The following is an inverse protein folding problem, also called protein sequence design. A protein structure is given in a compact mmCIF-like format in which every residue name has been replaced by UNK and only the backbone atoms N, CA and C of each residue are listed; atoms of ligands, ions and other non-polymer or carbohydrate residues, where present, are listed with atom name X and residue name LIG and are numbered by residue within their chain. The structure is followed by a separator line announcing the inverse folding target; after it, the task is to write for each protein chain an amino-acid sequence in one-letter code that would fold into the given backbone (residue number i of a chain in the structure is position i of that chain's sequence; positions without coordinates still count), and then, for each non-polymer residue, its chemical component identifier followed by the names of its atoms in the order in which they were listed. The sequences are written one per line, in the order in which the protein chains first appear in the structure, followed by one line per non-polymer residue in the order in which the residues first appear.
data_IF_798668109623
#
_entry.id   IF_798668109623
#
_cell.length_a   1.000
_cell.length_b   1.000
_cell.length_c   1.000
_cell.angle_alpha   90.00
_cell.angle_beta   90.00
_cell.angle_gamma   90.00
#
_symmetry.space_group_name_H-M   'P 1'
#
loop_
_entity.id
_entity.type
_entity.pdbx_description
1 polymer ?
#
# COMPACT_ATOMS: atom_id res chain seq x y z
N UNK A 1 15.15 2.54 -8.81
CA UNK A 1 16.39 2.85 -8.04
C UNK A 1 15.88 3.67 -6.95
N UNK A 2 16.03 3.81 -5.87
CA UNK A 2 15.51 4.30 -4.72
C UNK A 2 16.79 5.77 -4.69
N UNK A 3 16.37 6.71 -4.77
CA UNK A 3 17.15 8.29 -4.22
C UNK A 3 17.70 8.14 -2.86
N UNK A 4 19.56 8.05 -3.03
CA UNK A 4 19.65 8.09 -1.97
C UNK A 4 19.37 9.49 -0.40
N UNK A 5 18.66 9.31 0.26
CA UNK A 5 18.14 10.61 1.37
C UNK A 5 19.45 11.25 1.61
N UNK A 6 19.67 12.35 1.27
CA UNK A 6 21.01 13.11 2.05
C UNK A 6 20.46 14.17 3.17
N UNK A 7 20.59 13.79 4.55
CA UNK A 7 20.12 14.54 5.67
C UNK A 7 20.87 15.36 5.96
N UNK A 8 20.85 16.72 6.01
CA UNK A 8 21.77 17.92 6.02
C UNK A 8 21.60 18.35 7.04
N UNK A 9 20.28 18.23 7.95
CA UNK A 9 19.73 18.69 9.05
C UNK A 9 19.71 17.94 10.23
N UNK A 10 19.03 18.36 11.64
CA UNK A 10 19.53 17.89 12.87
C UNK A 10 18.66 16.39 13.02
N UNK A 11 18.94 15.72 13.23
CA UNK A 11 18.60 14.14 13.56
C UNK A 11 17.93 14.03 14.74
N UNK A 12 16.45 13.75 15.11
CA UNK A 12 15.87 13.77 16.38
C UNK A 12 16.00 12.34 16.91
N UNK A 13 16.14 11.90 18.49
CA UNK A 13 16.15 11.00 19.20
C UNK A 13 14.66 10.16 19.15
N UNK A 14 13.57 11.21 18.88
CA UNK A 14 12.35 11.02 18.97
C UNK A 14 11.09 11.11 17.71
N UNK A 15 11.09 10.07 16.72
CA UNK A 15 10.40 10.18 15.57
C UNK A 15 9.59 10.52 15.58
N UNK A 16 8.77 10.97 14.36
CA UNK A 16 7.55 11.05 14.37
C UNK A 16 7.16 10.14 13.44
N UNK A 17 5.69 9.65 14.23
CA UNK A 17 5.04 8.10 13.42
C UNK A 17 4.54 8.62 12.39
N UNK A 18 4.13 8.12 10.87
CA UNK A 18 3.26 8.90 10.56
C UNK A 18 1.87 8.03 10.63
N UNK A 19 0.54 8.80 10.48
CA UNK A 19 -0.68 8.06 11.29
C UNK A 19 -1.22 6.98 9.97
N UNK A 20 -0.26 7.07 8.98
CA UNK A 20 -1.30 6.51 7.63
C UNK A 20 -0.38 5.15 7.65
N UNK A 21 0.95 5.01 7.51
CA UNK A 21 1.95 4.00 7.50
C UNK A 21 2.86 3.48 8.41
N UNK A 22 2.76 4.39 9.84
CA UNK A 22 3.20 3.78 10.96
C UNK A 22 5.05 4.05 10.64
N UNK A 23 5.66 4.85 9.68
CA UNK A 23 6.78 5.06 9.46
C UNK A 23 7.45 6.07 10.44
N UNK A 24 8.56 5.50 10.80
CA UNK A 24 8.96 6.52 11.67
C UNK A 24 10.34 7.47 10.95
N UNK A 25 9.78 9.02 10.58
CA UNK A 25 11.02 9.81 10.66
C UNK A 25 12.01 10.72 11.71
N UNK A 26 12.92 10.35 11.39
CA UNK A 26 13.99 11.08 12.15
C UNK A 26 14.28 12.32 11.77
N UNK A 27 13.74 12.73 10.44
CA UNK A 27 14.46 14.27 10.04
C UNK A 27 13.60 14.59 9.07
N UNK A 28 13.56 16.36 9.08
CA UNK A 28 12.99 16.98 8.29
C UNK A 28 12.97 16.35 6.54
N UNK A 29 13.98 16.22 6.20
CA UNK A 29 14.33 15.79 4.87
C UNK A 29 13.44 14.27 4.76
N UNK A 30 13.42 13.38 5.54
CA UNK A 30 12.69 12.04 5.71
C UNK A 30 11.43 13.02 5.56
N UNK A 31 11.10 13.56 6.54
CA UNK A 31 9.48 14.16 6.47
C UNK A 31 8.99 14.79 4.44
N UNK A 32 10.10 15.55 3.95
CA UNK A 32 9.79 16.07 2.58
C UNK A 32 9.73 14.89 1.91
N UNK A 33 10.72 13.39 1.89
CA UNK A 33 10.41 12.67 1.01
C UNK A 33 9.34 11.58 0.83
N UNK A 34 8.79 11.41 2.72
CA UNK A 34 7.70 10.71 2.82
C UNK A 34 6.22 11.89 1.93
N UNK A 35 6.14 12.65 2.15
CA UNK A 35 5.06 13.84 1.82
C UNK A 35 4.97 13.90 -0.10
N UNK A 36 6.50 14.11 -0.72
CA UNK A 36 6.64 13.85 -2.22
C UNK A 36 6.06 12.25 -2.40
N UNK A 37 6.53 11.33 -1.89
CA UNK A 37 6.11 9.89 -2.59
C UNK A 37 4.41 9.47 -1.66
N UNK A 38 3.99 9.59 -1.01
CA UNK A 38 2.85 9.27 -0.43
C UNK A 38 2.01 10.13 -0.78
N UNK A 39 1.68 11.24 -1.28
CA UNK A 39 0.71 12.56 -1.20
C UNK A 39 -0.77 12.05 -1.73
N UNK A 40 -0.92 10.69 -1.89
CA UNK A 40 -2.21 10.47 -2.02
C UNK A 40 -2.87 9.38 -0.50
N UNK A 41 -1.78 9.21 -0.01
CA UNK A 41 -2.45 8.75 1.12
C UNK A 41 -2.41 9.69 2.80
N UNK A 42 -1.68 10.99 2.35
CA UNK A 42 -1.66 12.29 3.42
C UNK A 42 -3.13 12.65 3.24
N UNK A 43 -3.09 12.89 4.77
CA UNK A 43 -5.06 14.02 4.99
C UNK A 43 -4.25 15.12 5.89
N UNK A 44 -5.56 15.59 6.33
CA UNK A 44 -5.05 16.24 7.65
C UNK A 44 -4.62 15.53 8.69
N UNK A 45 -5.03 14.41 8.90
CA UNK A 45 -4.71 13.42 10.15
C UNK A 45 -2.74 13.72 10.11
N UNK A 46 -1.72 14.15 9.29
CA UNK A 46 -0.70 14.40 9.21
C UNK A 46 -0.27 15.42 10.41
N UNK A 47 -1.10 16.77 9.87
CA UNK A 47 -0.52 18.12 10.54
C UNK A 47 -1.20 18.03 12.17
N UNK A 48 -1.04 17.20 12.70
CA UNK A 48 -1.59 16.90 14.04
C UNK A 48 -0.14 17.75 15.21
N UNK A 49 -0.39 18.01 16.78
CA UNK A 49 0.62 18.02 17.28
C UNK A 49 1.83 17.74 17.74
N UNK A 50 1.99 16.80 16.72
CA UNK A 50 3.30 15.88 17.30
C UNK A 50 4.61 15.78 16.05
N UNK A 51 3.62 16.25 14.82
CA UNK A 51 4.30 17.00 13.82
C UNK A 51 5.08 18.05 14.02
N UNK A 52 3.84 18.87 15.10
CA UNK A 52 4.82 20.39 15.58
C UNK A 52 6.05 20.18 16.47
N UNK A 53 6.02 19.19 17.04
CA UNK A 53 6.88 18.94 18.18
C UNK A 53 8.26 18.54 17.53
N UNK A 54 7.91 17.88 16.43
CA UNK A 54 8.77 16.62 16.14
C UNK A 54 9.76 17.89 14.76
N UNK A 55 9.16 18.88 14.20
CA UNK A 55 9.53 19.67 13.25
C UNK A 55 10.31 20.84 14.36
N UNK A 56 9.93 21.20 15.37
CA UNK A 56 10.98 22.07 16.49
C UNK A 56 12.24 21.03 17.10
N UNK A 57 12.19 19.43 17.65
CA UNK A 57 13.11 18.70 17.52
C UNK A 57 14.22 18.20 16.87
N UNK A 58 14.08 18.58 15.16
CA UNK A 58 14.52 18.50 14.19
C UNK A 58 15.09 20.01 13.81
N UNK A 59 15.29 20.85 14.54
CA UNK A 59 15.77 21.98 14.57
C UNK A 59 14.99 23.17 13.81
N UNK A 60 13.54 23.06 12.74
CA UNK A 60 12.96 23.36 12.28
C UNK A 60 12.17 24.61 12.88
N UNK A 61 12.36 25.31 14.01
CA UNK A 61 11.63 26.07 14.46
C UNK A 61 10.51 26.99 14.30
N UNK A 62 11.18 27.70 13.55
CA UNK A 62 10.48 28.56 12.30
C UNK A 62 9.42 27.95 11.36
N UNK A 63 9.34 26.68 11.40
CA UNK A 63 8.99 26.09 9.98
C UNK A 63 7.75 25.53 10.95
N UNK A 64 8.02 25.13 12.55
CA UNK A 64 7.14 24.67 12.99
C UNK A 64 6.22 25.50 13.49
N UNK A 65 6.46 26.70 13.90
CA UNK A 65 5.61 28.47 14.15
C UNK A 65 4.92 28.30 12.75
N UNK A 66 5.56 28.35 12.00
CA UNK A 66 4.53 28.64 10.50
C UNK A 66 3.45 27.43 10.15
N UNK A 67 3.85 26.53 10.78
CA UNK A 67 2.84 25.20 10.05
C UNK A 67 1.72 25.36 10.71
N UNK A 68 1.90 25.51 12.16
CA UNK A 68 1.06 25.94 13.30
C UNK A 68 0.09 26.98 13.08
N UNK A 69 0.99 27.69 12.77
CA UNK A 69 -0.39 29.22 12.28
C UNK A 69 -1.53 29.06 11.02
N UNK A 70 -0.59 27.99 10.08
CA UNK A 70 -1.31 27.63 8.92
C UNK A 70 -2.33 26.57 9.38
N UNK A 71 -2.15 25.85 10.45
CA UNK A 71 -3.14 24.91 10.67
C UNK A 71 -4.27 25.79 11.65
N UNK A 72 -4.07 26.70 12.64
CA UNK A 72 -4.92 27.11 13.62
C UNK A 72 -5.91 28.36 12.84
N UNK A 73 -5.21 28.75 11.86
CA UNK A 73 -6.21 29.61 10.20
C UNK A 73 -7.42 28.64 9.67
N UNK A 74 -7.01 27.06 9.72
CA UNK A 74 -7.33 26.33 8.78
C UNK A 74 -6.84 26.23 7.31
N UNK A 75 -5.45 26.73 7.07
CA UNK A 75 -5.40 26.44 5.63
C UNK A 75 -5.22 25.62 4.94
N UNK A 76 -5.77 25.44 3.94
CA UNK A 76 -6.02 24.26 2.71
C UNK A 76 -4.43 23.08 2.96
N UNK A 77 -4.84 21.74 3.56
CA UNK A 77 -3.29 20.96 3.40
C UNK A 77 -2.14 21.20 2.48
N UNK A 78 -2.77 21.63 0.98
CA UNK A 78 -2.22 22.00 -0.05
C UNK A 78 -1.09 23.11 0.56
N UNK A 79 -1.18 23.95 0.99
CA UNK A 79 -0.42 24.96 1.08
C UNK A 79 0.12 24.52 2.70
N UNK A 80 -0.21 24.10 3.17
CA UNK A 80 0.61 23.28 4.15
C UNK A 80 2.01 22.56 4.16
N UNK A 81 1.54 21.65 3.50
CA UNK A 81 2.96 20.73 2.49
C UNK A 81 3.49 21.24 2.10
N UNK A 82 3.30 21.99 1.42
CA UNK A 82 4.04 22.75 -0.10
C UNK A 82 4.97 23.99 1.29
N UNK A 83 4.44 24.85 2.24
CA UNK A 83 5.26 25.45 2.90
C UNK A 83 6.32 24.11 3.60
N UNK A 84 5.97 23.58 3.87
CA UNK A 84 6.84 22.69 4.30
C UNK A 84 7.86 21.59 3.22
N UNK A 85 7.68 21.57 2.45
CA UNK A 85 8.80 21.62 1.19
C UNK A 85 9.49 22.22 0.88
N UNK A 86 9.11 23.59 0.36
CA UNK A 86 9.60 24.79 0.17
C UNK A 86 10.63 25.72 1.11
N UNK A 87 10.49 25.35 2.63
CA UNK A 87 11.65 25.38 4.03
C UNK A 87 12.58 24.51 4.21
N UNK A 88 12.05 23.21 3.45
CA UNK A 88 13.66 22.06 3.87
C UNK A 88 14.66 22.62 2.18
N UNK A 89 14.16 23.11 1.68
CA UNK A 89 15.11 22.72 0.13
C UNK A 89 15.92 21.36 0.01
N UNK A 90 15.06 20.42 0.18
CA UNK A 90 15.17 18.74 -0.44
C UNK A 90 14.65 18.57 -1.82
N UNK A 91 13.70 19.36 -1.95
CA UNK A 91 13.00 19.00 -3.62
C UNK A 91 13.42 20.60 -4.60
N UNK A 92 13.39 20.85 -5.61
CA UNK A 92 13.69 21.91 -6.53
C UNK A 92 12.63 22.43 -6.64
N UNK A 93 12.23 23.58 -7.24
CA UNK A 93 10.65 24.33 -7.19
C UNK A 93 10.25 23.86 -7.89
N UNK A 94 10.50 23.45 -9.44
CA UNK A 94 9.82 22.40 -10.41
C UNK A 94 9.24 21.39 -9.66
N UNK A 95 9.94 20.47 -8.82
CA UNK A 95 9.28 19.56 -8.49
C UNK A 95 8.41 19.91 -7.44
N UNK A 96 8.61 20.81 -6.23
CA UNK A 96 7.35 21.10 -5.77
C UNK A 96 6.12 22.26 -6.51
N UNK A 97 6.36 22.69 -7.09
CA UNK A 97 5.38 22.86 -8.49
C UNK A 97 4.42 22.02 -9.15
N UNK A 98 4.74 21.02 -9.48
CA UNK A 98 4.74 19.83 -10.03
C UNK A 98 3.67 19.03 -8.79
N UNK A 99 4.05 19.16 -7.63
CA UNK A 99 3.46 18.34 -6.41
C UNK A 99 2.12 19.34 -6.23
N UNK A 100 2.48 20.64 -6.35
CA UNK A 100 1.43 21.37 -6.17
C UNK A 100 -0.35 21.31 -6.63
N UNK A 101 -0.19 21.17 -8.12
CA UNK A 101 -0.86 20.91 -9.16
C UNK A 101 -1.79 19.35 -8.76
N UNK A 102 -0.46 18.67 -8.56
CA UNK A 102 -1.61 17.58 -7.95
C UNK A 102 -2.00 17.29 -6.62
N UNK A 103 -1.94 18.46 -5.57
CA UNK A 103 -2.48 18.52 -4.60
C UNK A 103 -3.78 19.44 -5.09
N UNK A 104 -3.57 20.14 -5.78
CA UNK A 104 -4.92 21.63 -6.29
C UNK A 104 -5.37 20.34 -6.91
N UNK A 105 -5.40 19.29 -7.76
CA UNK A 105 -6.26 18.65 -8.12
C UNK A 105 -6.95 17.50 -7.52
N UNK A 106 -6.05 16.93 -6.22
CA UNK A 106 -7.02 16.22 -5.81
C UNK A 106 -7.97 16.90 -4.46
N UNK A 107 -7.58 18.01 -4.17
CA UNK A 107 -8.84 19.58 -3.84
C UNK A 107 -9.93 19.22 -4.47
N UNK A 108 -10.17 19.03 -5.83
CA UNK A 108 -11.31 19.68 -6.47
C UNK A 108 -11.48 17.84 -7.00
N UNK A 109 -11.62 16.63 -6.35
CA UNK A 109 -11.84 15.73 -6.63
C UNK A 109 -13.20 15.26 -5.55
N UNK A 110 -14.19 14.84 -6.11
CA UNK A 110 -14.99 14.03 -5.28
C UNK A 110 -14.27 13.34 -4.24
N UNK A 111 -15.32 13.02 -2.71
CA UNK A 111 -14.93 12.10 -1.86
C UNK A 111 -14.40 10.60 -2.42
N UNK A 112 -15.40 9.97 -3.34
CA UNK A 112 -15.26 8.71 -4.10
C UNK A 112 -13.60 9.09 -4.70
N UNK A 113 -13.31 9.80 -5.69
CA UNK A 113 -11.88 9.58 -6.48
C UNK A 113 -11.31 10.12 -5.41
N UNK A 114 -11.23 10.72 -4.43
CA UNK A 114 -10.17 10.55 -3.36
C UNK A 114 -9.98 9.47 -2.29
N UNK A 115 -11.24 8.73 -2.18
CA UNK A 115 -11.04 7.44 -1.56
C UNK A 115 -10.57 6.00 -2.40
N UNK A 116 -10.81 6.19 -3.89
CA UNK A 116 -10.15 5.61 -5.02
C UNK A 116 -8.59 5.58 -4.82
N UNK A 117 -8.09 6.67 -5.28
CA UNK A 117 -6.92 7.32 -5.66
C UNK A 117 -5.83 6.90 -4.07
N UNK A 118 -6.56 7.36 -2.57
CA UNK A 118 -5.91 6.60 -1.79
C UNK A 118 -6.17 4.87 -1.20
N UNK A 119 -6.78 4.25 -1.81
CA UNK A 119 -6.92 2.70 -1.95
C UNK A 119 -5.97 2.18 -2.53
N UNK A 120 -5.73 2.97 -4.28
CA UNK A 120 -4.80 2.86 -4.97
C UNK A 120 -3.20 2.70 -4.19
N UNK A 121 -3.06 3.68 -3.44
CA UNK A 121 -1.50 4.30 -3.02
C UNK A 121 -1.50 3.13 -2.22
N UNK A 122 -2.42 2.52 -1.66
CA UNK A 122 -2.20 1.91 -0.35
C UNK A 122 -2.27 0.60 -0.81
N UNK A 123 -2.64 0.01 -1.78
CA UNK A 123 -2.66 -1.41 -2.81
C UNK A 123 -1.22 -1.37 -3.64
N UNK A 124 -0.79 -0.47 -4.14
CA UNK A 124 0.88 -0.03 -4.31
C UNK A 124 1.78 -0.20 -3.45
N UNK A 125 1.91 0.05 -1.77
CA UNK A 125 2.06 0.40 -1.04
C UNK A 125 1.98 -1.52 -0.19
N UNK A 126 1.11 -2.41 -0.53
CA UNK A 126 1.08 -3.38 -0.10
C UNK A 126 0.44 -3.14 1.08
N UNK A 127 -0.06 -2.36 1.65
CA UNK A 127 -0.91 -2.28 2.28
C UNK A 127 -2.56 -2.63 2.56
N UNK A 128 -3.05 -3.81 2.01
CA UNK A 128 -3.74 -4.58 1.58
C UNK A 128 -4.90 -4.02 2.43
N UNK A 129 -5.37 -4.24 3.47
CA UNK A 129 -6.28 -3.87 4.39
C UNK A 129 -7.09 -2.63 4.73
N UNK A 130 -5.64 -1.62 4.59
CA UNK A 130 -5.97 0.03 4.19
C UNK A 130 -6.71 0.55 2.72
N UNK A 131 -6.56 -0.32 1.99
CA UNK A 131 -6.65 -0.48 0.55
C UNK A 131 -8.33 -0.93 0.67
N UNK A 132 -8.35 -1.93 1.32
CA UNK A 132 -9.82 -2.82 1.25
C UNK A 132 -11.08 -1.95 1.60
N UNK A 133 -10.53 -1.50 2.75
CA UNK A 133 -11.47 -0.49 3.42
C UNK A 133 -11.34 1.00 2.71
N UNK A 134 -10.60 1.25 1.94
CA UNK A 134 -11.10 2.55 1.10
C UNK A 134 -11.79 2.50 0.02
N UNK A 135 -11.65 1.07 -0.56
CA UNK A 135 -12.56 0.55 -1.55
C UNK A 135 -13.71 0.00 -0.99
N UNK A 136 -14.19 -0.10 -0.25
CA UNK A 136 -15.78 -0.96 0.93
C UNK A 136 -16.04 0.30 1.15
N UNK A 137 -15.56 1.16 1.73
CA UNK A 137 -16.50 2.42 1.92
C UNK A 137 -17.02 3.32 0.62
N UNK A 138 -16.55 3.16 -0.46
CA UNK A 138 -16.69 3.50 -1.82
C UNK A 138 -17.95 3.03 -1.89
N UNK A 139 -17.97 1.44 -1.85
CA UNK A 139 -19.03 0.54 -2.70
C UNK A 139 -20.25 0.51 -1.59
N UNK A 140 -20.14 0.75 -0.35
CA UNK A 140 -21.31 1.06 0.50
C UNK A 140 -21.65 1.79 1.01
N UNK A 141 -21.12 3.05 0.93
CA UNK A 141 -21.27 4.75 1.15
C UNK A 141 -21.72 5.49 0.57
N UNK A 142 -21.08 5.46 -0.68
CA UNK A 142 -21.21 6.06 -2.01
C UNK A 142 -21.50 5.42 -3.04
N UNK A 143 -22.18 4.26 -3.24
CA UNK A 143 -22.92 3.68 -3.96
C UNK A 143 -23.62 4.53 -5.36
N UNK A 144 -23.27 4.70 -6.15
CA UNK A 144 -23.86 5.15 -7.87
C UNK A 144 -23.78 7.00 -7.65
N UNK A 145 -23.27 7.37 -6.76
CA UNK A 145 -23.53 9.26 -6.69
C UNK A 145 -22.21 9.59 -7.35
N UNK A 146 -20.77 9.40 -7.09
CA UNK A 146 -19.77 10.22 -7.92
C UNK A 146 -18.59 9.36 -8.63
N UNK A 147 -19.21 8.13 -9.37
CA UNK A 147 -18.18 7.51 -10.04
C UNK A 147 -18.98 6.95 -11.32
N UNK A 148 -18.42 6.88 -12.05
CA UNK A 148 -19.14 6.11 -13.43
C UNK A 148 -18.82 4.73 -13.30
N UNK A 149 -19.56 3.81 -13.98
CA UNK A 149 -19.25 2.43 -14.25
C UNK A 149 -18.44 1.79 -14.17
N UNK A 150 -17.56 2.17 -14.96
CA UNK A 150 -16.10 1.95 -15.68
C UNK A 150 -15.13 2.12 -14.14
N UNK A 151 -15.22 3.22 -12.96
CA UNK A 151 -14.32 3.33 -12.25
C UNK A 151 -15.14 2.65 -11.08
N UNK A 152 -16.50 2.47 -11.12
CA UNK A 152 -16.09 1.05 -9.79
C UNK A 152 -16.07 0.09 -10.28
N UNK A 153 -16.10 -0.52 -11.82
CA UNK A 153 -15.29 -2.24 -12.27
C UNK A 153 -13.72 -1.76 -11.49
N UNK A 154 -13.04 -1.01 -11.71
CA UNK A 154 -11.92 -0.16 -11.42
C UNK A 154 -11.46 -0.92 -9.79
N UNK A 155 -12.78 0.16 -8.77
CA UNK A 155 -12.34 -0.65 -7.48
C UNK A 155 -12.95 -1.99 -7.09
N UNK A 156 -13.45 -2.37 -7.93
CA UNK A 156 -13.97 -4.00 -8.16
C UNK A 156 -12.78 -4.72 -8.06
N UNK A 157 -11.90 -4.40 -8.86
CA UNK A 157 -11.13 -5.32 -9.70
C UNK A 157 -9.95 -5.15 -8.69
N UNK A 158 -9.49 -3.58 -7.91
CA UNK A 158 -8.34 -3.29 -7.22
C UNK A 158 -9.05 -4.41 -5.64
N UNK A 159 -10.14 -4.04 -5.58
CA UNK A 159 -10.75 -5.34 -4.18
C UNK A 159 -10.33 -6.42 -4.33
N UNK A 160 -10.35 -7.83 -5.87
CA UNK A 160 -10.16 -8.82 -6.22
C UNK A 160 -8.34 -8.84 -5.78
N UNK A 161 -7.71 -7.81 -6.25
CA UNK A 161 -6.18 -7.67 -5.90
C UNK A 161 -5.33 -8.02 -5.18
N UNK A 162 -6.53 -7.04 -4.40
CA UNK A 162 -6.18 -6.79 -2.02
C UNK A 162 -6.14 -8.21 -1.45
N UNK A 163 -7.57 -9.07 -2.24
CA UNK A 163 -7.67 -10.56 -1.70
C UNK A 163 -7.24 -11.20 -1.97
N UNK A 164 -6.96 -11.11 -3.41
CA UNK A 164 -5.54 -12.30 -3.92
C UNK A 164 -4.25 -12.57 -3.32
N UNK A 165 -3.78 -11.13 -3.12
CA UNK A 165 -2.21 -10.89 -2.82
C UNK A 165 -2.35 -11.07 -0.77
N UNK A 166 -3.63 -11.16 -0.57
CA UNK A 166 -3.88 -12.16 0.32
C UNK A 166 -4.24 -13.58 1.10
N UNK A 167 -4.16 -13.90 -0.39
CA UNK A 167 -4.28 -15.51 -0.62
C UNK A 167 -6.20 -15.72 -0.17
N UNK A 168 -6.55 -14.90 -0.28
CA UNK A 168 -8.30 -14.85 -0.17
C UNK A 168 -8.79 -15.19 -1.35
N UNK A 169 -8.45 -16.16 -1.77
CA UNK A 169 -8.84 -16.55 -3.81
C UNK A 169 -10.74 -16.59 -3.58
N UNK A 170 -10.95 -17.03 -2.87
CA UNK A 170 -12.68 -17.06 -2.75
C UNK A 170 -12.99 -15.56 -2.71
N UNK A 171 -12.99 -14.85 -1.81
CA UNK A 171 -13.54 -13.26 -1.99
C UNK A 171 -12.86 -12.57 -3.27
N UNK A 172 -11.53 -13.23 -3.49
CA UNK A 172 -10.77 -12.29 -4.67
C UNK A 172 -11.54 -12.73 -6.12
N UNK A 173 -11.84 -13.74 -6.39
CA UNK A 173 -13.36 -14.63 -7.33
C UNK A 173 -14.56 -13.78 -7.65
N UNK A 174 -15.47 -13.30 -6.16
CA UNK A 174 -16.45 -12.47 -6.36
C UNK A 174 -16.11 -11.04 -6.67
N UNK A 175 -15.14 -10.32 -6.09
CA UNK A 175 -14.71 -9.43 -6.68
C UNK A 175 -14.48 -8.51 -8.14
N UNK A 176 -13.54 -9.58 -8.78
CA UNK A 176 -13.16 -9.87 -9.69
C UNK A 176 -14.94 -9.91 -11.20
N UNK A 177 -15.53 -11.22 -10.83
CA UNK A 177 -16.29 -11.10 -11.35
C UNK A 177 -17.44 -10.08 -11.57
N UNK A 178 -17.41 -9.68 -10.33
CA UNK A 178 -18.77 -7.73 -10.37
C UNK A 178 -17.87 -6.81 -11.36
N UNK A 179 -16.55 -6.78 -10.90
CA UNK A 179 -15.52 -5.85 -11.63
C UNK A 179 -15.82 -6.24 -13.30
N UNK A 180 -15.84 -7.47 -13.66
CA UNK A 180 -15.91 -7.94 -15.25
C UNK A 180 -17.59 -7.36 -15.67
N UNK A 181 -18.16 -8.06 -14.82
CA UNK A 181 -19.92 -7.60 -15.19
C UNK A 181 -20.18 -6.20 -15.09
N UNK A 182 -19.22 -5.16 -14.76
CA UNK A 182 -19.70 -3.73 -15.00
C UNK A 182 -18.79 -3.20 -15.60
N UNK A 183 -17.50 -3.43 -16.12
CA UNK A 183 -16.70 -3.00 -16.67
C UNK A 183 -16.17 -3.97 -18.03
N UNK A 184 -16.36 -5.21 -18.42
CA UNK A 184 -16.46 -6.14 -19.36
C UNK A 184 -14.58 -6.03 -19.71
N UNK A 185 -13.92 -5.61 -18.74
CA UNK A 185 -12.23 -5.97 -19.08
C UNK A 185 -11.66 -7.51 -18.80
N UNK A 186 -11.40 -7.72 -20.00
CA UNK A 186 -10.70 -9.34 -20.06
C UNK A 186 -9.58 -9.46 -19.16
N UNK A 187 -9.08 -8.65 -18.13
CA UNK A 187 -7.91 -8.22 -17.47
C UNK A 187 -8.77 -9.32 -15.95
N UNK A 188 -10.00 -8.22 -15.61
CA UNK A 188 -10.45 -9.04 -14.48
C UNK A 188 -10.88 -10.25 -14.77
N UNK A 189 -11.50 -10.86 -16.18
CA UNK A 189 -11.87 -12.03 -16.35
C UNK A 189 -10.79 -12.88 -16.31
N UNK A 190 -9.73 -12.88 -16.52
CA UNK A 190 -8.53 -13.49 -16.62
C UNK A 190 -8.68 -13.65 -15.03
N UNK A 191 -7.87 -12.89 -14.18
CA UNK A 191 -7.63 -12.29 -12.42
C UNK A 191 -8.53 -13.27 -11.92
N UNK A 192 -9.97 -13.00 -12.45
CA UNK A 192 -10.84 -14.14 -12.07
C UNK A 192 -10.67 -15.96 -12.07
N UNK A 193 -10.42 -16.10 -13.14
CA UNK A 193 -9.91 -17.58 -13.34
C UNK A 193 -8.55 -17.59 -12.53
N UNK A 194 -7.64 -17.38 -13.04
CA UNK A 194 -6.61 -17.53 -11.86
C UNK A 194 -6.83 -17.67 -10.36
N UNK A 195 -7.84 -16.52 -9.89
CA UNK A 195 -8.33 -16.99 -8.48
C UNK A 195 -8.85 -18.37 -7.66
N UNK A 196 -9.90 -18.48 -9.08
CA UNK A 196 -10.62 -19.78 -8.97
C UNK A 196 -9.64 -20.88 -8.74
N UNK A 197 -8.82 -21.06 -10.07
CA UNK A 197 -7.72 -22.00 -9.80
C UNK A 197 -7.18 -22.14 -8.41
N UNK A 198 -6.46 -21.34 -8.46
CA UNK A 198 -5.80 -21.07 -6.88
C UNK A 198 -6.90 -21.27 -5.96
N UNK A 199 -8.21 -20.93 -5.63
CA UNK A 199 -8.92 -21.16 -4.83
C UNK A 199 -9.03 -23.22 -4.91
N UNK A 200 -9.03 -23.65 -6.17
CA UNK A 200 -9.12 -24.94 -5.74
C UNK A 200 -8.43 -25.89 -5.59
N UNK A 201 -6.75 -25.30 -5.87
CA UNK A 201 -5.33 -25.97 -5.25
C UNK A 201 -5.34 -26.44 -4.23
N UNK A 202 -6.43 -25.62 -3.25
CA UNK A 202 -6.17 -26.24 -1.62
C UNK A 202 -7.13 -27.14 -1.48
N UNK A 203 -8.19 -27.49 -2.35
CA UNK A 203 -9.24 -28.48 -2.41
C UNK A 203 -9.16 -29.95 -3.18
N UNK A 204 -8.27 -30.01 -3.85
CA UNK A 204 -8.36 -31.06 -4.63
C UNK A 204 -7.74 -31.25 -6.13
N UNK A 205 -7.23 -32.13 -6.54
CA UNK A 205 -6.85 -31.95 -8.05
C UNK A 205 -8.31 -32.06 -8.81
N UNK A 206 -8.85 -30.89 -9.12
CA UNK A 206 -10.30 -30.90 -10.48
C UNK A 206 -9.66 -31.12 -11.79
N UNK A 207 -10.54 -32.55 -11.35
CA UNK A 207 -11.08 -33.08 -13.27
C UNK A 207 -11.86 -32.46 -13.61
N UNK A 208 -11.74 -31.39 -14.48
CA UNK A 208 -13.02 -30.59 -15.12
C UNK A 208 -12.72 -30.51 -16.54
N UNK A 209 -13.75 -30.45 -17.01
CA UNK A 209 -13.87 -30.15 -18.88
C UNK A 209 -13.32 -28.37 -18.57
N UNK A 210 -12.43 -28.26 -19.13
CA UNK A 210 -11.76 -26.68 -18.56
C UNK A 210 -11.81 -26.37 -20.44
N UNK A 211 -12.73 -24.91 -19.77
CA UNK A 211 -13.28 -24.14 -21.30
C UNK A 211 -11.84 -23.42 -21.71
N UNK A 212 -11.50 -23.41 -23.05
CA UNK A 212 -10.09 -22.99 -23.41
C UNK A 212 -9.64 -21.66 -22.65
N UNK A 213 -10.62 -20.69 -22.61
CA UNK A 213 -10.30 -19.23 -21.58
C UNK A 213 -9.34 -19.61 -20.34
N UNK A 214 -9.54 -21.16 -19.45
CA UNK A 214 -8.95 -21.65 -18.39
C UNK A 214 -7.81 -22.34 -18.58
N UNK A 215 -7.61 -23.18 -19.90
CA UNK A 215 -6.52 -23.84 -20.35
C UNK A 215 -5.52 -23.22 -20.46
N UNK A 216 -6.00 -21.87 -21.09
CA UNK A 216 -4.76 -20.76 -21.26
C UNK A 216 -4.46 -20.07 -19.66
N UNK A 217 -5.48 -19.67 -18.75
CA UNK A 217 -4.61 -18.82 -17.93
C UNK A 217 -3.76 -20.23 -16.89
N UNK A 218 -4.59 -21.20 -17.18
CA UNK A 218 -3.98 -22.37 -15.87
C UNK A 218 -2.21 -21.99 -16.58
N UNK A 219 -2.04 -22.22 -18.02
CA UNK A 219 -0.73 -22.71 -18.43
C UNK A 219 0.45 -21.53 -18.18
N UNK A 220 -0.53 -20.29 -17.89
CA UNK A 220 0.29 -18.90 -17.57
C UNK A 220 0.93 -18.88 -16.25
N UNK A 221 0.14 -19.34 -15.24
CA UNK A 221 0.24 -19.55 -13.80
C UNK A 221 1.11 -20.49 -14.02
N UNK A 222 0.85 -21.78 -14.64
CA UNK A 222 2.27 -22.95 -13.89
C UNK A 222 3.27 -22.31 -14.49
N UNK A 223 3.36 -21.51 -15.85
CA UNK A 223 4.75 -20.77 -16.22
C UNK A 223 5.73 -19.87 -14.74
N UNK A 224 4.25 -19.25 -14.35
CA UNK A 224 4.90 -18.01 -13.56
C UNK A 224 5.70 -18.74 -12.52
N UNK A 225 4.80 -19.57 -11.85
CA UNK A 225 5.10 -20.76 -10.84
C UNK A 225 6.61 -21.54 -10.92
N UNK A 226 6.82 -21.92 -12.27
CA UNK A 226 8.25 -22.60 -12.44
C UNK A 226 9.01 -21.65 -11.92
N UNK A 227 8.81 -19.72 -13.06
CA UNK A 227 9.67 -19.10 -12.64
C UNK A 227 9.70 -18.79 -11.23
N UNK A 228 9.26 -18.95 -10.24
CA UNK A 228 9.21 -17.99 -9.13
C UNK A 228 10.35 -19.35 -8.48
N UNK A 229 10.16 -20.32 -8.80
CA UNK A 229 11.41 -21.39 -8.19
C UNK A 229 12.77 -21.11 -8.23
N UNK A 230 12.55 -20.08 -9.06
CA UNK A 230 14.37 -19.62 -9.31
C UNK A 230 14.77 -18.21 -9.07
N UNK A 231 13.40 -18.01 -8.04
CA UNK A 231 13.70 -16.88 -7.10
C UNK A 231 14.26 -16.73 -5.69
N UNK A 232 15.13 -15.68 -5.45
CA UNK A 232 16.18 -15.94 -4.10
C UNK A 232 15.40 -16.45 -2.73
N UNK A 233 14.14 -16.09 -2.71
CA UNK A 233 13.20 -16.67 -1.67
C UNK A 233 12.97 -18.38 -1.62
N UNK A 234 12.94 -18.62 -2.96
CA UNK A 234 12.21 -19.92 -2.76
C UNK A 234 13.29 -20.72 -2.51
N UNK A 235 14.88 -20.07 -3.45
CA UNK A 235 16.16 -20.78 -2.61
C UNK A 235 16.52 -20.88 -1.28
N UNK A 236 16.60 -19.64 -0.88
CA UNK A 236 16.49 -19.90 1.04
C UNK A 236 16.11 -20.51 1.31
N UNK A 237 14.50 -21.28 1.00
CA UNK A 237 13.40 -22.00 2.03
C UNK A 237 14.05 -23.41 1.45
N UNK A 238 14.41 -23.95 -0.37
CA UNK A 238 14.87 -25.11 -0.12
C UNK A 238 16.88 -25.02 0.32
N UNK A 239 17.60 -23.95 0.66
CA UNK A 239 18.63 -24.28 1.85
C UNK A 239 18.18 -24.73 3.11
N UNK A 240 16.96 -24.12 3.50
CA UNK A 240 16.83 -24.52 4.83
C UNK A 240 16.20 -26.08 5.43
N UNK A 241 15.39 -26.28 3.83
CA UNK A 241 14.79 -27.99 3.94
C UNK A 241 16.45 -29.07 3.67
N UNK A 242 17.13 -28.57 3.03
CA UNK A 242 18.51 -29.06 2.44
C UNK A 242 19.35 -28.91 4.36
N UNK A 243 19.03 -28.56 5.22
CA UNK A 243 19.68 -28.64 6.38
C UNK A 243 18.96 -29.39 6.75
N UNK A 244 17.56 -30.04 7.12
CA UNK A 244 16.41 -31.01 7.72
C UNK A 244 17.13 -32.50 6.54
N UNK A 245 17.29 -32.55 5.43
CA UNK A 245 18.14 -33.97 4.81
C UNK A 245 19.13 -34.19 5.48
N UNK A 246 20.13 -33.21 5.43
CA UNK A 246 21.59 -33.14 5.95
C UNK A 246 21.06 -33.51 7.48
N UNK A 247 20.47 -33.54 8.00
CA UNK A 247 20.16 -34.57 9.44
C UNK A 247 20.49 -33.59 10.69
N UNK A 248 20.82 -31.95 10.28
CA UNK A 248 21.16 -30.59 10.99
C UNK A 248 20.00 -30.07 11.60
N UNK A 249 19.58 -30.85 12.62
CA UNK A 249 18.25 -30.21 12.81
C UNK A 249 18.08 -28.77 13.82
N UNK A 250 19.21 -28.56 14.21
CA UNK A 250 19.47 -27.74 15.46
C UNK A 250 19.72 -26.54 14.21
N UNK A 251 20.44 -26.56 13.46
CA UNK A 251 20.43 -25.41 12.53
C UNK A 251 19.11 -25.57 11.55
N UNK A 252 18.54 -26.26 11.40
CA UNK A 252 17.19 -26.41 10.67
C UNK A 252 15.90 -25.46 11.73
N UNK A 253 15.52 -25.85 13.03
CA UNK A 253 15.10 -24.89 13.58
C UNK A 253 15.23 -23.82 13.65
N UNK A 254 16.42 -23.33 14.25
CA UNK A 254 16.72 -22.36 14.00
C UNK A 254 16.92 -20.86 12.75
N UNK A 255 16.80 -21.72 11.34
CA UNK A 255 16.23 -21.11 10.78
C UNK A 255 15.20 -20.63 10.04
N UNK A 256 14.00 -21.86 10.88
CA UNK A 256 12.42 -21.47 10.62
C UNK A 256 11.99 -21.03 11.50
N UNK A 257 13.30 -20.64 12.91
CA UNK A 257 12.40 -19.51 13.84
C UNK A 257 12.70 -18.43 13.29
N UNK A 258 13.85 -17.80 12.57
CA UNK A 258 14.52 -16.90 12.33
C UNK A 258 13.31 -16.20 10.92
N UNK A 259 13.34 -16.91 10.19
CA UNK A 259 12.22 -17.10 9.08
C UNK A 259 10.61 -16.36 9.34
N UNK A 260 10.32 -17.51 10.50
CA UNK A 260 9.70 -17.26 11.04
C UNK A 260 9.11 -15.91 11.62
N UNK A 261 10.03 -15.20 12.53
CA UNK A 261 9.76 -14.07 13.19
C UNK A 261 10.35 -13.02 12.11
N UNK A 262 10.83 -13.35 11.31
CA UNK A 262 10.74 -11.85 10.21
C UNK A 262 9.04 -12.08 9.49
N UNK A 263 8.62 -12.69 8.96
CA UNK A 263 7.60 -12.89 8.61
C UNK A 263 6.32 -12.54 9.66
N UNK A 264 6.51 -12.88 10.52
CA UNK A 264 5.84 -12.22 12.30
C UNK A 264 5.83 -10.66 12.05
N UNK A 265 7.11 -10.43 11.96
CA UNK A 265 7.31 -8.64 11.88
C UNK A 265 6.91 -7.93 10.78
N UNK A 266 7.10 -8.33 9.46
CA UNK A 266 6.51 -8.19 8.39
C UNK A 266 4.63 -8.00 8.61
N UNK A 267 4.18 -9.49 8.96
CA UNK A 267 2.40 -9.24 8.94
C UNK A 267 2.05 -8.51 9.91
N UNK A 268 2.98 -8.40 11.31
CA UNK A 268 2.99 -6.89 12.35
C UNK A 268 2.79 -5.50 11.76
N UNK A 269 3.24 -5.60 10.97
CA UNK A 269 3.77 -3.73 10.36
C UNK A 269 2.52 -3.94 9.65
N UNK A 270 2.25 -5.03 8.85
CA UNK A 270 0.65 -4.66 7.48
C UNK A 270 -0.76 -4.34 8.73
N UNK A 271 -0.84 -5.39 9.74
CA UNK A 271 -1.91 -5.61 10.81
C UNK A 271 -1.64 -4.18 11.89
N UNK A 272 -0.61 -3.98 12.38
CA UNK A 272 -0.68 -2.47 13.04
C UNK A 272 -1.39 -1.15 12.89
N UNK A 273 -0.83 -1.28 10.74
CA UNK A 273 -1.56 0.26 10.56
C UNK A 273 -2.75 -0.03 10.34
N UNK A 274 -3.52 -1.31 10.23
CA UNK A 274 -5.15 -1.54 10.63
C UNK A 274 -5.79 -1.00 11.57
N UNK A 275 -5.32 -0.93 12.70
CA UNK A 275 -6.05 -0.83 14.47
C UNK A 275 -6.30 0.53 14.34
N UNK A 276 -5.59 1.92 13.48
CA UNK A 276 -5.99 2.77 13.70
C UNK A 276 -7.71 3.16 12.59
N UNK A 277 -7.70 2.09 12.19
CA UNK A 277 -8.95 2.06 11.35
C UNK A 277 -9.94 1.48 11.74
N UNK A 278 -9.86 0.55 12.48
CA UNK A 278 -10.95 0.24 13.16
C UNK A 278 -11.36 -0.16 13.77
N UNK A 279 -11.11 1.89 14.92
CA UNK A 279 -11.78 1.87 16.19
C UNK A 279 -12.36 3.72 15.81
N UNK A 280 -12.84 3.38 14.43
CA UNK A 280 -13.81 5.11 14.50
C UNK A 280 -14.81 4.46 13.14
#
# INVERSE_FOLDING_TARGET
MGKIILCRGQRTDKPYVTPQTDIKLYSAEELCYYIYNNIYLIGQDLIDDNLIQFLQAAGEGELAARVKKLKESGAPLAQILVTILKSIDYYSVAEIEQLKEILNTLGKQSVCERLKARGDGYLNADFYFAAISCYESIIKDYKGKDLLAADYAKVYHNLGTAYARMFMYEKAVEYYNEAYRLGQHEESKKCSIAASIMAKKDKEPVNVDVQEDEYVVQRELETLMDNARYSDEYRELEDIDRLKGDGNLTQFNQAIDAKLTSWVANLKRYVTINRGFLRR
#
